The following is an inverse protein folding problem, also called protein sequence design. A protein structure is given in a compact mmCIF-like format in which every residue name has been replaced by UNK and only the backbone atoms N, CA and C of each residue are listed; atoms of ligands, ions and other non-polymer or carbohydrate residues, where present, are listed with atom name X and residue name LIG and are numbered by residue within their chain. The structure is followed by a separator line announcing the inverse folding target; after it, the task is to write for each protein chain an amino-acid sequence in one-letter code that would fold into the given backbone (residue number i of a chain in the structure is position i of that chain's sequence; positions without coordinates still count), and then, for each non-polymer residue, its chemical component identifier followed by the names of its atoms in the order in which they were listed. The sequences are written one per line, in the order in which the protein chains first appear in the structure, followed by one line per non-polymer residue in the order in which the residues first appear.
data_IF_613284112739
#
_entry.id   IF_613284112739
#
_cell.length_a   1.000
_cell.length_b   1.000
_cell.length_c   1.000
_cell.angle_alpha   90.00
_cell.angle_beta   90.00
_cell.angle_gamma   90.00
#
_symmetry.space_group_name_H-M   'P 1'
#
loop_
_entity.id
_entity.type
_entity.pdbx_description
1 polymer ?
#
# COMPACT_ATOMS: atom_id res chain seq x y z
N UNK A 1 37.93 31.38 9.49
CA UNK A 1 36.80 30.90 10.70
C UNK A 1 35.31 30.72 10.04
N UNK A 2 35.03 30.10 9.54
CA UNK A 2 33.90 30.03 9.27
C UNK A 2 33.25 29.33 10.30
N UNK A 3 32.22 29.51 11.11
CA UNK A 3 31.68 28.88 11.97
C UNK A 3 30.05 28.34 11.12
N UNK A 4 30.46 27.08 10.50
CA UNK A 4 28.94 25.97 10.14
C UNK A 4 28.51 25.75 11.50
N UNK A 5 27.57 26.92 11.37
CA UNK A 5 26.12 26.44 11.76
C UNK A 5 25.49 25.30 11.74
N UNK A 6 25.88 24.29 12.40
CA UNK A 6 25.18 22.82 12.42
C UNK A 6 23.98 23.25 12.54
N UNK A 7 22.74 22.89 11.80
CA UNK A 7 21.82 23.17 12.33
C UNK A 7 21.29 22.31 12.82
N UNK A 8 19.85 22.15 14.31
CA UNK A 8 20.11 21.21 15.65
C UNK A 8 19.52 20.07 14.88
N UNK A 9 20.15 18.94 15.42
CA UNK A 9 19.77 17.49 14.94
C UNK A 9 18.56 17.16 15.82
N UNK A 10 17.51 17.25 14.25
CA UNK A 10 16.52 16.81 14.88
C UNK A 10 16.45 15.56 15.67
N UNK A 11 15.73 15.49 16.16
CA UNK A 11 15.17 13.83 17.41
C UNK A 11 15.07 12.91 16.07
N UNK A 12 15.73 11.77 16.00
CA UNK A 12 15.44 10.34 15.25
C UNK A 12 13.47 10.36 15.40
N UNK A 13 12.82 10.32 16.64
CA UNK A 13 11.87 10.17 15.97
C UNK A 13 10.74 11.40 16.14
N UNK A 14 11.45 12.59 15.60
CA UNK A 14 10.72 13.89 14.95
C UNK A 14 11.14 13.49 13.22
N UNK A 15 12.47 13.26 13.21
CA UNK A 15 12.40 13.04 11.56
C UNK A 15 11.56 11.31 11.21
N UNK A 16 11.44 10.57 12.06
CA UNK A 16 10.38 9.69 11.45
C UNK A 16 9.10 9.34 11.58
N UNK A 17 8.57 10.77 12.76
CA UNK A 17 7.30 10.77 12.29
C UNK A 17 6.70 11.72 11.22
N UNK A 18 7.90 12.92 10.90
CA UNK A 18 7.51 13.78 9.63
C UNK A 18 7.45 12.88 8.54
N UNK A 19 8.39 11.83 8.47
CA UNK A 19 8.22 10.95 7.21
C UNK A 19 6.70 9.70 7.41
N UNK A 20 6.44 9.78 8.44
CA UNK A 20 5.72 8.65 8.23
C UNK A 20 4.56 9.11 8.55
N UNK A 21 4.01 9.90 9.25
CA UNK A 21 2.66 10.65 9.29
C UNK A 21 1.83 10.80 7.82
N UNK A 22 2.73 11.55 7.15
CA UNK A 22 2.25 12.17 5.94
C UNK A 22 2.22 10.76 4.96
N UNK A 23 2.88 9.61 4.94
CA UNK A 23 3.25 8.71 4.51
C UNK A 23 1.63 8.62 5.00
N UNK A 24 1.40 7.91 5.79
CA UNK A 24 0.06 7.20 6.53
C UNK A 24 -0.72 8.23 5.36
N UNK A 25 -1.06 9.43 5.80
CA UNK A 25 -1.83 10.11 5.61
C UNK A 25 -2.38 9.82 4.19
N UNK A 26 -1.01 9.87 3.00
CA UNK A 26 -1.52 9.78 1.84
C UNK A 26 -2.28 8.38 1.30
N UNK A 27 -2.19 7.62 2.15
CA UNK A 27 -2.67 6.05 2.02
C UNK A 27 -4.29 6.19 2.53
N UNK A 28 -4.16 6.92 2.71
CA UNK A 28 -5.53 7.17 3.82
C UNK A 28 -6.77 7.15 3.06
N UNK A 29 -6.66 8.14 2.15
CA UNK A 29 -8.09 7.87 1.02
C UNK A 29 -8.71 6.81 0.67
N UNK A 30 -7.76 5.97 0.69
CA UNK A 30 -8.27 4.64 0.08
C UNK A 30 -9.65 4.03 0.95
N UNK A 31 -8.65 4.09 2.59
CA UNK A 31 -9.42 3.63 3.73
C UNK A 31 -11.07 4.46 3.97
N UNK A 32 -10.37 5.80 3.86
CA UNK A 32 -11.89 6.64 4.01
C UNK A 32 -12.67 6.47 2.81
N UNK A 33 -12.50 6.08 1.65
CA UNK A 33 -14.00 5.86 0.90
C UNK A 33 -14.48 4.55 0.64
N UNK A 34 -14.15 4.00 1.05
CA UNK A 34 -14.41 2.36 0.97
C UNK A 34 -15.70 2.18 2.21
N UNK A 35 -15.61 2.83 3.42
CA UNK A 35 -17.41 2.67 4.12
C UNK A 35 -18.19 3.57 2.60
N UNK A 36 -18.01 4.15 2.20
CA UNK A 36 -19.32 5.00 1.26
C UNK A 36 -19.30 4.06 -0.03
N UNK A 37 -18.70 2.73 -0.16
CA UNK A 37 -19.24 2.91 -1.59
C UNK A 37 -20.60 2.71 -1.94
N UNK A 38 -21.36 2.35 -1.27
CA UNK A 38 -22.92 2.14 -1.45
C UNK A 38 -23.39 3.83 -1.79
N UNK A 39 -23.26 4.68 -0.46
CA UNK A 39 -23.44 6.11 -0.94
C UNK A 39 -23.29 6.58 -2.31
N UNK A 40 -21.84 6.79 -2.49
CA UNK A 40 -21.00 7.08 -3.45
C UNK A 40 -21.89 6.30 -4.83
N UNK A 41 -22.37 5.17 -4.44
CA UNK A 41 -22.68 4.83 -6.11
C UNK A 41 -24.23 5.48 -6.19
N UNK A 42 -24.93 5.47 -5.12
CA UNK A 42 -25.98 6.18 -5.63
C UNK A 42 -26.07 7.78 -5.66
N UNK A 43 -25.63 8.49 -5.34
CA UNK A 43 -25.19 9.81 -5.20
C UNK A 43 -24.89 10.04 -6.74
N UNK A 44 -23.39 9.41 -7.57
CA UNK A 44 -23.11 9.62 -8.61
C UNK A 44 -23.55 8.70 -9.77
N UNK A 45 -25.11 7.97 -9.64
CA UNK A 45 -25.12 7.08 -10.30
C UNK A 45 -24.58 5.80 -11.21
N UNK A 46 -23.50 5.32 -10.19
CA UNK A 46 -22.48 4.61 -10.59
C UNK A 46 -22.80 3.21 -10.13
N UNK A 47 -22.69 2.31 -10.76
CA UNK A 47 -22.27 0.53 -9.31
C UNK A 47 -20.93 0.54 -8.61
N UNK A 48 -20.89 -0.15 -8.18
CA UNK A 48 -20.13 -0.68 -7.45
C UNK A 48 -18.17 -0.50 -7.92
N UNK A 49 -18.57 -1.80 -8.74
CA UNK A 49 -17.52 -1.83 -10.18
C UNK A 49 -16.78 -0.77 -10.56
N UNK A 50 -17.61 0.07 -11.13
CA UNK A 50 -17.09 1.39 -11.68
C UNK A 50 -16.42 2.06 -10.52
N UNK A 51 -17.22 2.38 -9.27
CA UNK A 51 -15.89 3.08 -8.58
C UNK A 51 -14.69 2.46 -7.97
N UNK A 52 -15.04 0.98 -8.65
CA UNK A 52 -13.78 0.36 -7.96
C UNK A 52 -12.54 0.92 -9.20
N UNK A 53 -12.83 1.45 -10.58
CA UNK A 53 -12.32 2.03 -11.67
C UNK A 53 -11.76 3.39 -10.77
N UNK A 54 -12.40 4.35 -10.44
CA UNK A 54 -11.88 5.33 -9.31
C UNK A 54 -10.87 4.85 -8.24
N UNK A 55 -11.18 3.93 -7.67
CA UNK A 55 -10.06 3.29 -6.32
C UNK A 55 -8.55 2.62 -7.44
N UNK A 56 -8.48 2.38 -8.60
CA UNK A 56 -8.05 2.07 -9.26
C UNK A 56 -6.88 2.51 -9.75
N UNK A 57 -7.43 3.84 -10.56
CA UNK A 57 -7.02 5.11 -10.71
C UNK A 57 -5.78 5.61 -9.68
N UNK A 58 -6.21 5.53 -8.51
CA UNK A 58 -5.12 6.04 -7.58
C UNK A 58 -3.93 5.35 -7.33
N UNK A 59 -4.20 4.17 -8.13
CA UNK A 59 -2.38 3.22 -7.86
C UNK A 59 -1.86 3.62 -9.24
N UNK A 60 -2.43 3.91 -10.05
CA UNK A 60 -1.75 4.05 -11.60
C UNK A 60 -0.61 5.49 -11.82
N UNK A 61 -0.65 6.50 -11.12
CA UNK A 61 0.23 7.73 -10.80
C UNK A 61 1.44 6.83 -10.16
N UNK A 62 1.02 5.72 -9.08
CA UNK A 62 2.19 5.57 -8.24
C UNK A 62 2.99 4.53 -9.15
N UNK A 63 2.55 4.01 -9.67
CA UNK A 63 3.33 2.71 -10.45
C UNK A 63 4.32 3.28 -10.99
N UNK A 64 3.92 4.94 -11.47
CA UNK A 64 4.43 5.59 -12.73
C UNK A 64 5.83 6.35 -11.77
N UNK A 65 5.47 6.89 -11.08
CA UNK A 65 6.45 7.42 -9.89
C UNK A 65 7.41 6.55 -9.07
N UNK A 66 7.14 5.51 -8.79
CA UNK A 66 8.16 4.45 -7.90
C UNK A 66 8.92 4.13 -9.56
N UNK A 67 9.16 4.48 -10.27
CA UNK A 67 10.06 4.55 -11.86
C UNK A 67 10.77 5.64 -11.80
N UNK A 68 10.08 7.22 -11.63
CA UNK A 68 10.70 8.14 -12.24
C UNK A 68 11.11 8.77 -10.78
N UNK A 69 10.29 8.46 -9.53
CA UNK A 69 10.34 9.24 -8.54
C UNK A 69 12.21 9.61 -7.65
N UNK A 70 12.65 8.88 -7.99
CA UNK A 70 13.93 8.73 -8.05
C UNK A 70 14.95 9.93 -8.27
N UNK A 71 14.77 10.20 -9.69
CA UNK A 71 15.58 11.52 -10.36
C UNK A 71 14.68 12.62 -10.01
N UNK A 72 13.24 12.75 -9.63
CA UNK A 72 13.05 13.77 -9.45
C UNK A 72 12.78 14.74 -8.09
N UNK A 73 13.32 13.36 -7.11
CA UNK A 73 13.80 13.86 -5.07
C UNK A 73 15.42 14.30 -5.59
N UNK A 74 16.36 13.61 -6.56
CA UNK A 74 17.39 13.49 -6.61
C UNK A 74 17.61 15.74 -7.41
N UNK A 75 16.29 16.08 -8.27
CA UNK A 75 16.02 17.26 -9.03
C UNK A 75 15.72 18.59 -8.30
N UNK A 76 14.63 17.95 -7.40
CA UNK A 76 13.90 19.06 -6.46
C UNK A 76 14.37 18.75 -5.62
N UNK A 77 14.95 17.88 -4.58
CA UNK A 77 15.34 17.88 -3.25
C UNK A 77 13.98 16.94 -2.25
N UNK A 78 14.22 16.62 -1.41
CA UNK A 78 13.23 15.56 -0.20
C UNK A 78 12.25 16.08 0.40
N UNK A 79 12.60 17.87 0.27
CA UNK A 79 11.13 18.29 1.15
C UNK A 79 10.51 19.32 -0.15
N UNK A 80 11.28 19.80 -0.98
CA UNK A 80 9.72 20.41 -2.19
C UNK A 80 9.50 18.66 -2.92
N UNK A 81 9.98 17.47 -2.59
CA UNK A 81 8.70 16.79 -3.14
C UNK A 81 7.95 15.92 -2.44
N UNK A 82 8.36 16.14 -0.40
CA UNK A 82 7.06 15.75 0.21
C UNK A 82 6.01 17.12 0.43
N UNK A 83 6.74 18.39 0.01
CA UNK A 83 5.50 19.27 -0.10
C UNK A 83 4.18 19.14 -1.12
N UNK A 84 4.91 19.06 -2.15
CA UNK A 84 4.61 18.66 -3.33
C UNK A 84 3.11 17.01 -3.38
N UNK A 85 3.53 16.27 -2.84
CA UNK A 85 3.04 14.92 -2.30
C UNK A 85 1.75 15.36 -1.53
N UNK A 86 2.16 16.12 0.12
CA UNK A 86 0.82 16.60 1.06
C UNK A 86 0.09 17.82 -0.02
N UNK A 87 0.81 18.19 -0.92
CA UNK A 87 -0.73 19.26 -1.49
C UNK A 87 -1.70 18.63 -2.60
N UNK A 88 -0.54 18.03 -3.11
CA UNK A 88 -1.41 16.44 -3.73
C UNK A 88 -2.71 15.95 -3.73
N UNK A 89 -2.24 15.37 -1.73
CA UNK A 89 -3.21 14.55 -1.48
C UNK A 89 -4.15 15.58 -0.81
N UNK A 90 -4.28 16.89 -0.33
CA UNK A 90 -4.95 17.90 0.17
C UNK A 90 -5.98 17.99 -0.56
N UNK A 91 -5.40 18.48 -1.93
CA UNK A 91 -6.08 18.91 -3.09
C UNK A 91 -6.95 17.75 -3.67
N UNK A 92 -6.43 16.63 -3.73
CA UNK A 92 -7.35 15.36 -4.43
C UNK A 92 -8.57 15.28 -3.51
N UNK A 93 -7.93 14.80 -2.26
CA UNK A 93 -9.32 14.82 -1.70
C UNK A 93 -10.17 15.55 -1.16
N UNK A 94 -9.77 17.09 -1.18
CA UNK A 94 -10.50 18.57 -1.23
C UNK A 94 -11.83 17.87 -2.71
N UNK A 95 -10.83 17.69 -3.88
CA UNK A 95 -12.26 17.49 -5.24
C UNK A 95 -12.88 16.26 -5.15
N UNK A 96 -12.08 15.24 -4.38
CA UNK A 96 -12.78 14.23 -3.86
C UNK A 96 -14.44 14.57 -3.18
N UNK A 97 -14.16 15.53 -2.72
CA UNK A 97 -15.10 15.62 -1.67
C UNK A 97 -16.44 17.09 -2.57
N UNK A 98 -16.12 16.82 -3.29
CA UNK A 98 -16.97 17.72 -4.31
C UNK A 98 -17.30 17.33 -5.80
N UNK A 99 -17.38 15.83 -5.85
CA UNK A 99 -17.16 15.05 -7.22
C UNK A 99 -18.88 14.89 -6.69
N UNK A 100 -19.01 15.39 -8.21
CA UNK A 100 -20.45 15.56 -8.48
C UNK A 100 -20.92 14.31 -9.71
N UNK A 101 -20.16 13.58 -9.84
CA UNK A 101 -19.50 12.55 -11.12
C UNK A 101 -18.85 11.85 -10.56
N UNK A 102 -18.87 10.37 -11.38
CA UNK A 102 -18.24 9.40 -11.78
C UNK A 102 -16.53 9.72 -11.88
N UNK A 103 -16.41 10.28 -13.31
CA UNK A 103 -15.39 11.58 -13.57
C UNK A 103 -14.70 12.12 -12.88
N UNK A 104 -15.64 13.01 -12.28
CA UNK A 104 -14.61 13.87 -10.85
C UNK A 104 -14.17 13.27 -10.01
N UNK A 105 -14.90 11.92 -9.85
CA UNK A 105 -13.84 11.67 -8.60
C UNK A 105 -12.87 10.88 -9.20
N UNK A 106 -13.13 10.33 -10.85
CA UNK A 106 -11.84 9.67 -11.29
C UNK A 106 -10.51 10.33 -11.14
N UNK A 107 -10.83 11.72 -11.11
CA UNK A 107 -10.01 12.52 -11.86
C UNK A 107 -9.48 13.32 -9.98
N UNK A 108 -10.55 13.51 -9.44
CA UNK A 108 -9.44 13.24 -7.78
C UNK A 108 -8.99 12.09 -7.05
N UNK A 109 -8.98 10.83 -7.41
CA UNK A 109 -8.09 9.69 -7.53
C UNK A 109 -6.94 9.73 -7.97
N UNK A 110 -6.83 10.01 -9.17
CA UNK A 110 -5.55 10.37 -10.45
C UNK A 110 -4.58 11.32 -9.42
N UNK A 111 -5.24 12.52 -8.84
CA UNK A 111 -4.73 13.78 -8.04
C UNK A 111 -3.89 13.22 -6.43
N UNK A 112 -4.84 12.33 -6.31
CA UNK A 112 -4.24 12.04 -4.71
C UNK A 112 -3.45 10.59 -4.92
N UNK A 113 -3.98 10.08 -5.89
CA UNK A 113 -2.62 8.90 -6.23
C UNK A 113 -1.07 9.23 -6.81
N UNK A 114 -1.14 10.51 -7.47
CA UNK A 114 -0.11 11.25 -7.72
C UNK A 114 0.75 11.98 -6.28
N UNK A 115 -0.53 12.40 -5.68
CA UNK A 115 0.45 12.80 -3.57
C UNK A 115 0.98 11.21 -2.96
N UNK A 116 0.18 10.37 -3.43
CA UNK A 116 0.26 8.72 -2.81
C UNK A 116 1.74 8.96 -3.45
N UNK A 117 2.14 8.15 -5.17
CA UNK A 117 3.42 7.95 -5.39
C UNK A 117 4.65 8.80 -4.88
N UNK A 118 4.25 10.17 -4.93
CA UNK A 118 5.24 10.91 -4.55
C UNK A 118 5.84 10.74 -3.42
N UNK A 119 5.00 10.62 -2.52
CA UNK A 119 5.59 10.20 -0.81
C UNK A 119 6.03 9.00 -0.73
N UNK A 120 5.68 7.96 -1.52
CA UNK A 120 6.06 6.75 -1.52
C UNK A 120 7.66 6.27 -1.55
N UNK A 121 7.97 7.72 -2.54
CA UNK A 121 9.79 7.57 -2.63
C UNK A 121 10.29 8.81 -1.49
N UNK A 122 9.72 9.72 -1.32
CA UNK A 122 9.85 10.91 -0.80
C UNK A 122 10.29 10.79 0.90
N UNK A 123 9.61 9.84 1.75
CA UNK A 123 9.24 9.78 2.56
C UNK A 123 10.96 8.74 3.24
N UNK A 124 10.89 7.87 2.24
CA UNK A 124 12.36 6.73 2.72
C UNK A 124 13.19 7.52 2.30
N UNK A 125 13.52 8.80 1.41
CA UNK A 125 14.77 8.90 1.15
C UNK A 125 14.68 10.33 2.56
N UNK A 126 13.74 11.45 3.09
CA UNK A 126 13.95 11.61 4.10
C UNK A 126 15.02 11.20 5.09
N UNK A 127 13.97 10.03 5.65
CA UNK A 127 14.84 8.85 6.52
C UNK A 127 16.48 8.84 6.01
N UNK A 128 16.63 8.30 4.66
CA UNK A 128 17.72 8.18 4.38
C UNK A 128 18.96 9.28 4.47
N UNK A 129 18.33 10.30 4.37
CA UNK A 129 18.97 11.35 4.62
C UNK A 129 19.49 12.04 5.66
N UNK A 130 18.86 11.90 6.85
CA UNK A 130 18.38 12.58 8.32
C UNK A 130 19.26 11.73 9.20
N UNK A 131 18.82 10.24 9.41
CA UNK A 131 19.19 9.60 9.62
C UNK A 131 20.41 8.59 10.19
N UNK A 132 21.46 8.26 11.18
CA UNK A 132 22.62 7.29 11.25
C UNK A 132 21.74 6.01 10.67
N UNK A 133 22.79 5.14 10.83
CA UNK A 133 22.49 3.92 10.40
C UNK A 133 21.43 2.94 11.43
N UNK A 134 21.63 2.68 12.10
CA UNK A 134 20.45 2.22 13.58
C UNK A 134 19.04 2.70 14.02
N UNK A 135 19.65 4.32 13.86
CA UNK A 135 18.01 5.01 13.75
C UNK A 135 17.28 4.71 12.70
N UNK A 136 18.31 4.85 11.43
CA UNK A 136 17.40 4.93 10.05
C UNK A 136 17.12 3.32 9.41
N UNK A 137 17.43 2.06 10.13
CA UNK A 137 17.00 0.94 10.29
C UNK A 137 15.66 1.00 10.77
N UNK A 138 15.64 1.05 11.64
CA UNK A 138 14.24 0.86 12.81
C UNK A 138 13.36 2.17 12.21
N UNK A 139 13.29 3.37 11.66
CA UNK A 139 12.76 3.73 11.08
C UNK A 139 11.99 3.86 9.57
N UNK A 140 13.23 2.52 8.79
CA UNK A 140 12.30 2.16 7.65
C UNK A 140 11.49 1.15 7.98
N UNK A 141 11.89 -0.09 9.04
CA UNK A 141 11.27 -0.80 9.55
C UNK A 141 9.74 -0.19 9.63
N UNK A 142 9.52 1.09 10.78
CA UNK A 142 8.44 0.91 10.69
C UNK A 142 7.27 1.82 9.41
N UNK A 143 8.46 2.78 8.42
CA UNK A 143 7.78 3.20 7.45
C UNK A 143 7.45 2.07 6.29
N UNK A 144 7.50 1.06 6.45
CA UNK A 144 7.03 -0.05 5.64
C UNK A 144 5.54 -0.47 6.24
N UNK A 145 5.52 -0.52 7.40
CA UNK A 145 3.83 -0.48 7.88
C UNK A 145 3.17 0.68 7.43
N UNK A 146 3.14 2.15 6.83
CA UNK A 146 2.44 3.18 6.64
C UNK A 146 0.93 2.50 5.94
N UNK A 147 1.24 2.00 4.87
CA UNK A 147 -0.05 1.49 4.05
C UNK A 147 -1.21 0.72 4.74
N UNK A 148 -0.64 0.32 5.59
CA UNK A 148 -1.94 -1.26 6.26
C UNK A 148 -1.99 0.17 7.56
N UNK A 149 -1.39 0.87 7.85
CA UNK A 149 -1.66 1.67 8.66
C UNK A 149 -2.77 2.67 8.78
N UNK A 150 -2.57 3.13 7.00
CA UNK A 150 -3.30 4.52 6.45
C UNK A 150 -4.53 4.16 6.12
N UNK A 151 -4.61 2.73 5.42
CA UNK A 151 -5.77 2.34 5.27
C UNK A 151 -7.23 1.83 6.58
N UNK A 152 -5.96 1.66 7.95
CA UNK A 152 -6.76 1.51 8.67
C UNK A 152 -7.32 2.57 9.59
N UNK A 153 -6.45 3.60 9.81
CA UNK A 153 -6.79 5.42 9.83
C UNK A 153 -7.79 5.79 9.07
N UNK A 154 -8.00 5.26 7.97
CA UNK A 154 -8.97 6.37 6.81
C UNK A 154 -10.04 5.30 7.19
N UNK A 155 -10.54 4.44 7.76
CA UNK A 155 -11.59 3.73 7.82
C UNK A 155 -11.83 4.21 9.02
N UNK A 156 -11.19 4.42 10.25
CA UNK A 156 -11.35 4.63 11.52
C UNK A 156 -12.08 6.14 11.64
N UNK A 157 -11.48 7.25 10.35
CA UNK A 157 -11.89 8.36 10.05
C UNK A 157 -13.04 8.35 9.45
N UNK A 158 -13.57 7.31 8.62
CA UNK A 158 -14.99 7.58 8.05
C UNK A 158 -16.02 7.22 8.77
N UNK A 159 -15.86 6.06 9.90
CA UNK A 159 -16.72 5.74 10.86
C UNK A 159 -17.54 6.93 11.93
N UNK A 160 -17.20 7.82 11.55
CA UNK A 160 -16.86 9.01 12.07
C UNK A 160 -18.50 10.29 11.62
N UNK A 161 -18.53 9.69 9.99
CA UNK A 161 -19.76 9.89 8.96
C UNK A 161 -20.81 9.42 8.13
N UNK A 162 -20.39 7.50 8.96
CA UNK A 162 -21.07 6.80 8.36
C UNK A 162 -22.63 6.83 8.62
N UNK A 163 -22.61 7.16 9.82
CA UNK A 163 -24.13 6.94 10.26
C UNK A 163 -25.01 8.01 9.88
N UNK A 164 -24.14 9.72 8.86
CA UNK A 164 -24.96 10.03 8.26
C UNK A 164 -24.77 9.92 6.94
N UNK A 165 -24.01 9.09 6.02
CA UNK A 165 -23.71 8.74 4.89
C UNK A 165 -22.59 9.87 4.31
N UNK A 166 -22.49 10.88 4.85
CA UNK A 166 -21.66 12.40 4.67
C UNK A 166 -20.54 12.35 4.08
N UNK A 167 -20.12 11.23 3.22
CA UNK A 167 -18.68 11.03 2.60
C UNK A 167 -17.83 12.23 2.11
N UNK A 168 -18.79 13.48 1.36
CA UNK A 168 -18.38 14.47 1.03
C UNK A 168 -17.71 14.93 2.71
N UNK A 169 -18.06 15.40 3.79
CA UNK A 169 -17.54 15.52 5.02
C UNK A 169 -16.26 15.06 5.73
N UNK A 170 -16.59 13.27 5.35
CA UNK A 170 -15.47 12.48 5.33
C UNK A 170 -14.02 13.15 4.23
N UNK A 171 -14.70 12.99 3.04
CA UNK A 171 -13.09 13.55 2.40
C UNK A 171 -12.71 14.79 2.53
N UNK A 172 -13.26 15.89 2.98
CA UNK A 172 -12.77 16.93 3.52
C UNK A 172 -12.29 16.71 5.10
N UNK A 173 -12.60 16.46 6.02
CA UNK A 173 -11.90 16.41 6.79
C UNK A 173 -10.12 15.35 6.36
N UNK A 174 -10.23 14.87 5.72
CA UNK A 174 -9.03 14.00 4.98
C UNK A 174 -8.30 14.57 4.82
N UNK A 175 -8.66 15.88 3.77
CA UNK A 175 -8.41 17.00 2.91
C UNK A 175 -7.61 18.25 4.14
N UNK A 176 -7.97 18.25 5.23
CA UNK A 176 -8.00 18.86 6.05
C UNK A 176 -6.26 18.43 7.18
N UNK A 177 -6.61 17.15 7.41
CA UNK A 177 -5.22 16.35 7.54
C UNK A 177 -4.05 16.28 6.59
N UNK A 178 -4.08 16.55 5.49
CA UNK A 178 -3.69 16.27 4.53
C UNK A 178 -2.76 17.82 4.26
N UNK A 179 -3.72 19.06 4.59
CA UNK A 179 -3.28 20.28 5.01
C UNK A 179 -2.24 20.22 5.76
N UNK A 180 -2.69 20.29 7.08
CA UNK A 180 -1.85 19.88 8.05
C UNK A 180 -0.18 19.56 8.18
N UNK A 181 -0.44 18.34 7.63
CA UNK A 181 0.61 17.50 7.31
C UNK A 181 1.54 18.51 6.50
N UNK A 182 1.03 18.76 5.27
CA UNK A 182 2.00 19.91 4.50
C UNK A 182 2.61 21.36 4.94
N UNK A 183 1.88 21.80 6.20
CA UNK A 183 2.50 22.70 7.25
C UNK A 183 3.25 22.28 8.18
N UNK A 184 3.41 20.96 8.76
CA UNK A 184 4.09 20.04 9.26
C UNK A 184 5.26 20.13 8.63
N UNK A 185 5.44 19.93 7.36
CA UNK A 185 6.23 19.26 6.46
C UNK A 185 7.51 20.84 6.13
N UNK A 186 6.65 21.45 6.02
CA UNK A 186 7.14 23.25 5.37
C UNK A 186 7.85 24.43 6.46
N UNK A 187 7.23 23.62 7.97
CA UNK A 187 7.96 24.29 9.03
C UNK A 187 9.23 23.43 9.35
N UNK A 188 9.00 22.26 9.51
CA UNK A 188 9.39 21.20 10.41
C UNK A 188 11.02 20.72 9.82
N UNK A 189 10.50 20.40 8.08
CA UNK A 189 11.19 19.46 7.33
C UNK A 189 12.71 20.37 7.23
N UNK A 190 13.54 19.78 7.05
CA UNK A 190 14.77 20.44 6.94
C UNK A 190 15.19 20.51 5.59
N UNK A 191 15.73 22.10 4.85
CA UNK A 191 16.13 21.64 3.45
C UNK A 191 17.33 21.12 3.26
N UNK A 192 17.18 19.51 3.54
CA UNK A 192 18.60 19.01 2.61
C UNK A 192 19.20 19.04 1.46
N UNK A 193 20.20 20.11 0.95
CA UNK A 193 20.92 20.06 -0.24
C UNK A 193 20.77 18.47 -0.75
N UNK A 194 20.73 18.61 -1.87
CA UNK A 194 20.62 17.35 -3.21
C UNK A 194 22.10 17.22 -3.63
N UNK A 195 22.77 16.60 -2.94
CA UNK A 195 23.48 16.21 -3.97
C UNK A 195 23.35 15.73 -5.49
N UNK A 196 23.90 16.54 -6.23
CA UNK A 196 23.76 16.70 -7.80
C UNK A 196 24.36 15.75 -8.09
N UNK A 197 24.19 14.31 -7.98
CA UNK A 197 25.13 13.42 -8.37
C UNK A 197 25.30 13.16 -10.04
N UNK A 198 26.53 13.69 -10.35
CA UNK A 198 27.43 13.73 -11.81
C UNK A 198 26.81 12.87 -12.58
N UNK A 199 26.24 11.42 -12.15
CA UNK A 199 26.34 10.40 -12.91
C UNK A 199 24.73 10.62 -13.04
N UNK A 200 23.91 11.19 -14.08
CA UNK A 200 22.57 10.95 -13.79
C UNK A 200 22.55 9.84 -15.63
N UNK A 201 22.18 8.76 -15.65
CA UNK A 201 21.88 7.77 -16.91
C UNK A 201 20.80 8.61 -17.50
N UNK A 202 20.20 8.75 -18.55
CA UNK A 202 19.26 9.36 -19.32
C UNK A 202 18.28 8.49 -18.85
N UNK A 203 17.11 8.88 -19.20
CA UNK A 203 15.90 8.09 -19.40
C UNK A 203 15.84 6.82 -20.18
N UNK A 204 15.84 7.14 -20.96
CA UNK A 204 16.20 6.11 -22.15
C UNK A 204 16.68 4.76 -22.05
N UNK A 205 18.08 4.94 -21.03
CA UNK A 205 18.91 4.32 -21.18
C UNK A 205 18.38 3.61 -19.67
N UNK A 206 17.71 3.91 -18.35
CA UNK A 206 17.23 3.56 -17.47
C UNK A 206 15.84 2.33 -17.85
N UNK A 207 15.27 3.36 -18.47
CA UNK A 207 14.19 2.45 -19.32
C UNK A 207 14.92 0.87 -20.09
N UNK A 208 15.64 1.17 -21.15
CA UNK A 208 16.53 0.11 -21.93
C UNK A 208 16.80 -0.95 -20.76
N UNK A 209 17.51 -0.43 -19.52
CA UNK A 209 17.95 -1.74 -18.63
C UNK A 209 16.49 -2.22 -18.09
N UNK A 210 15.77 -1.59 -17.80
CA UNK A 210 14.34 -2.05 -16.87
C UNK A 210 13.86 -3.29 -17.97
N UNK A 211 13.59 -2.99 -19.33
CA UNK A 211 13.46 -3.68 -20.21
C UNK A 211 14.25 -5.19 -20.36
N UNK A 212 15.66 -4.91 -19.79
CA UNK A 212 16.61 -5.85 -20.12
C UNK A 212 16.26 -7.18 -18.35
N UNK A 213 15.48 -6.68 -17.83
CA UNK A 213 15.29 -7.46 -16.39
C UNK A 213 14.49 -8.19 -16.32
N UNK A 214 13.22 -8.41 -17.84
CA UNK A 214 12.25 -8.99 -18.15
C UNK A 214 13.04 -10.62 -18.69
N UNK A 215 14.52 -10.19 -18.85
CA UNK A 215 15.05 -11.39 -19.65
C UNK A 215 15.74 -12.29 -18.15
N UNK A 216 15.84 -11.94 -17.16
CA UNK A 216 16.35 -12.42 -15.78
C UNK A 216 15.65 -14.02 -15.66
N UNK A 217 15.59 -14.91 -15.47
CA UNK A 217 14.99 -16.38 -15.40
C UNK A 217 14.61 -15.98 -13.99
N UNK A 218 12.89 -15.89 -13.26
CA UNK A 218 12.60 -16.15 -12.27
C UNK A 218 12.32 -14.98 -11.79
N UNK A 219 12.49 -13.74 -12.15
CA UNK A 219 12.27 -12.18 -11.79
C UNK A 219 10.87 -11.82 -12.02
N UNK A 220 10.51 -12.50 -13.38
CA UNK A 220 8.33 -12.20 -13.30
C UNK A 220 8.10 -13.14 -12.81
N UNK A 221 8.49 -14.52 -12.47
CA UNK A 221 7.65 -15.15 -11.86
C UNK A 221 7.82 -15.11 -10.16
N UNK A 222 8.87 -14.16 -9.85
CA UNK A 222 8.79 -13.72 -8.39
C UNK A 222 7.62 -12.87 -8.54
N UNK A 223 7.73 -11.96 -9.61
CA UNK A 223 6.61 -10.89 -9.45
C UNK A 223 5.31 -10.96 -9.48
N UNK A 224 4.92 -12.16 -10.12
CA UNK A 224 3.31 -12.70 -10.56
C UNK A 224 3.10 -13.25 -8.90
N UNK A 225 4.25 -14.10 -8.24
CA UNK A 225 4.80 -14.76 -6.88
C UNK A 225 4.10 -13.44 -5.57
N UNK A 226 4.44 -12.47 -5.87
CA UNK A 226 4.28 -10.85 -4.90
C UNK A 226 2.76 -10.41 -5.55
N UNK A 227 2.41 -9.94 -6.62
CA UNK A 227 1.59 -9.36 -6.81
C UNK A 227 0.23 -9.96 -6.95
N UNK A 228 0.14 -11.08 -7.12
CA UNK A 228 -1.39 -11.82 -6.63
C UNK A 228 -2.09 -12.08 -5.53
N UNK A 229 -1.11 -12.44 -4.02
CA UNK A 229 -1.24 -12.08 -2.87
C UNK A 229 -1.68 -10.28 -2.60
N UNK A 230 -1.16 -10.02 -3.51
CA UNK A 230 -1.32 -8.16 -3.23
C UNK A 230 -2.63 -8.16 -3.56
N UNK A 231 -2.99 -8.26 -5.04
CA UNK A 231 -4.38 -8.17 -5.03
C UNK A 231 -5.31 -8.39 -4.77
N UNK A 232 -5.17 -9.89 -3.89
CA UNK A 232 -6.16 -10.50 -2.97
C UNK A 232 -6.43 -9.96 -1.92
N UNK A 233 -5.37 -9.20 -1.15
CA UNK A 233 -5.40 -8.79 0.11
C UNK A 233 -5.98 -7.39 -0.40
N UNK A 234 -5.68 -6.78 -1.27
CA UNK A 234 -6.26 -4.94 -1.42
C UNK A 234 -7.49 -5.15 -1.80
N UNK A 235 -7.96 -6.05 -2.62
CA UNK A 235 -9.60 -6.26 -3.23
C UNK A 235 -10.31 -6.98 -1.88
N UNK A 236 -9.89 -8.08 -0.85
CA UNK A 236 -10.42 -8.35 -0.12
C UNK A 236 -10.68 -7.13 1.19
N UNK A 237 -9.63 -6.10 0.98
CA UNK A 237 -10.13 -5.19 2.40
C UNK A 237 -10.87 -3.97 1.88
N UNK A 238 -11.15 -4.14 0.35
CA UNK A 238 -11.91 -3.07 -0.35
C UNK A 238 -13.57 -3.86 -0.21
N UNK A 239 -13.84 -5.38 -0.33
CA UNK A 239 -15.04 -5.65 -0.12
C UNK A 239 -15.53 -6.10 0.90
N UNK A 240 -14.62 -6.42 2.12
CA UNK A 240 -15.10 -6.89 3.44
C UNK A 240 -15.74 -6.05 4.10
N UNK A 241 -15.32 -4.84 4.88
CA UNK A 241 -16.39 -3.92 5.35
C UNK A 241 -17.81 -3.83 5.11
N UNK A 242 -18.08 -3.77 3.47
CA UNK A 242 -19.47 -3.65 2.79
C UNK A 242 -20.16 -5.22 2.79
N UNK A 243 -19.30 -6.33 3.33
CA UNK A 243 -19.84 -7.55 3.01
C UNK A 243 -19.96 -7.90 4.16
N UNK A 244 -19.09 -7.88 5.05
CA UNK A 244 -19.04 -7.91 6.83
C UNK A 244 -20.56 -7.33 7.19
N UNK A 245 -20.78 -5.90 6.68
CA UNK A 245 -22.11 -5.56 7.57
C UNK A 245 -23.39 -6.24 6.59
N UNK A 246 -23.26 -6.79 5.56
CA UNK A 246 -24.26 -7.65 4.88
C UNK A 246 -24.68 -8.75 5.36
N UNK A 247 -23.40 -9.41 5.50
CA UNK A 247 -23.60 -10.89 6.22
C UNK A 247 -23.76 -11.14 7.46
N UNK A 248 -23.79 -10.24 8.15
CA UNK A 248 -23.59 -10.20 9.90
C UNK A 248 -24.57 -9.27 10.14
N UNK A 249 -25.64 -8.29 9.40
CA UNK A 249 -26.93 -7.22 9.55
C UNK A 249 -26.18 -6.34 10.57
N UNK A 250 -24.42 -6.11 10.16
CA UNK A 250 -24.28 -5.10 10.77
C UNK A 250 -24.18 -3.52 10.25
N UNK A 251 -23.71 -2.32 11.28
CA UNK A 251 -23.66 -1.05 10.90
C UNK A 251 -22.53 -1.17 9.97
N UNK A 252 -22.15 -0.48 8.50
CA UNK A 252 -20.99 -0.18 8.26
C UNK A 252 -19.99 -0.13 8.81
N UNK A 253 -20.41 1.24 9.90
CA UNK A 253 -19.15 1.69 11.31
C UNK A 253 -18.57 0.78 12.04
N UNK A 254 -19.28 -0.24 12.44
CA UNK A 254 -19.40 -1.62 13.41
C UNK A 254 -18.14 -2.26 12.09
N UNK A 255 -18.48 -2.93 11.11
CA UNK A 255 -18.12 -3.75 9.88
C UNK A 255 -16.95 -3.04 9.77
N UNK A 256 -16.72 -1.55 9.25
CA UNK A 256 -15.31 -0.75 9.34
C UNK A 256 -14.45 -0.79 10.58
N UNK A 257 -14.63 -0.51 11.36
CA UNK A 257 -14.21 -0.50 12.63
C UNK A 257 -13.46 -1.92 12.70
N UNK A 258 -13.99 -3.18 13.03
CA UNK A 258 -13.29 -4.25 12.83
C UNK A 258 -12.62 -4.69 11.86
N UNK A 259 -12.53 -4.40 10.69
CA UNK A 259 -11.78 -4.55 9.92
C UNK A 259 -10.57 -3.73 10.40
N UNK A 260 -10.94 -2.28 10.33
CA UNK A 260 -9.65 -1.43 10.73
C UNK A 260 -8.25 -2.52 12.01
N UNK A 261 -9.76 -2.35 13.32
CA UNK A 261 -8.86 -3.14 14.23
C UNK A 261 -7.88 -4.76 13.57
N UNK A 262 -8.45 -5.67 12.59
CA UNK A 262 -7.84 -6.67 12.44
C UNK A 262 -6.89 -6.75 11.63
N UNK A 263 -6.56 -5.26 10.86
CA UNK A 263 -5.58 -4.71 10.64
C UNK A 263 -4.57 -4.24 11.02
N UNK A 264 -4.68 -3.74 12.15
CA UNK A 264 -3.65 -3.41 13.22
C UNK A 264 -2.94 -4.69 13.95
N UNK A 265 -4.16 -5.53 14.39
CA UNK A 265 -4.11 -6.21 15.19
C UNK A 265 -2.62 -7.65 13.97
N UNK A 266 -3.15 -7.37 12.95
CA UNK A 266 -2.24 -8.23 11.79
C UNK A 266 -1.08 -7.57 11.45
N UNK A 267 -0.59 -6.30 11.72
CA UNK A 267 0.53 -5.62 11.76
C UNK A 267 1.67 -5.76 12.86
N UNK A 268 0.86 -6.30 13.97
CA UNK A 268 1.96 -6.66 15.63
C UNK A 268 2.37 -7.82 15.34
N UNK A 269 1.36 -8.93 15.15
CA UNK A 269 1.53 -10.22 15.05
C UNK A 269 2.41 -10.49 13.44
N UNK A 270 2.36 -10.17 12.55
CA UNK A 270 3.16 -10.25 11.07
C UNK A 270 4.57 -9.59 11.43
N UNK A 271 4.37 -8.77 12.10
CA UNK A 271 6.12 -8.26 12.27
C UNK A 271 6.69 -8.68 12.79
N UNK A 272 6.39 -9.55 14.23
CA UNK A 272 7.21 -10.37 15.06
C UNK A 272 7.07 -11.87 14.73
N UNK A 273 6.01 -12.72 14.55
CA UNK A 273 6.02 -13.77 14.14
C UNK A 273 6.63 -14.57 12.94
N UNK A 274 6.67 -13.62 11.63
CA UNK A 274 7.13 -13.60 10.26
C UNK A 274 8.73 -13.92 10.70
N UNK A 275 9.11 -12.51 10.92
CA UNK A 275 10.53 -12.42 11.57
C UNK A 275 11.31 -13.80 12.22
N UNK A 276 10.27 -14.39 12.71
CA UNK A 276 10.93 -15.15 13.89
C UNK A 276 10.91 -16.96 12.49
N UNK A 277 9.72 -17.02 12.18
CA UNK A 277 9.42 -18.11 11.12
C UNK A 277 10.71 -17.85 9.87
N UNK A 278 11.35 -16.81 9.57
CA UNK A 278 12.17 -16.87 8.54
C UNK A 278 13.55 -17.08 9.37
N UNK A 279 13.90 -16.62 10.62
CA UNK A 279 15.06 -16.91 11.28
C UNK A 279 15.28 -18.36 11.72
N UNK A 280 14.43 -19.55 11.57
CA UNK A 280 14.41 -20.59 11.51
C UNK A 280 15.01 -21.51 10.49
N UNK A 281 15.49 -20.64 9.52
CA UNK A 281 16.02 -21.33 7.99
C UNK A 281 14.93 -22.52 7.09
N UNK A 282 13.39 -21.97 7.37
CA UNK A 282 12.50 -22.86 6.64
C UNK A 282 12.75 -22.79 5.04
N UNK A 283 12.64 -23.82 4.43
CA UNK A 283 12.41 -23.40 2.86
C UNK A 283 11.62 -22.84 2.37
N UNK A 284 11.71 -21.29 2.16
CA UNK A 284 10.63 -20.35 2.02
C UNK A 284 9.95 -20.74 0.65
N UNK A 285 9.48 -21.83 -0.23
CA UNK A 285 8.64 -22.70 -1.03
C UNK A 285 8.21 -23.34 0.18
N UNK A 286 8.17 -23.85 0.91
CA UNK A 286 7.04 -24.76 2.23
C UNK A 286 6.49 -24.02 3.18
N UNK A 287 7.54 -22.82 3.34
CA UNK A 287 6.40 -21.61 4.19
C UNK A 287 5.85 -20.89 3.28
N UNK A 288 6.19 -20.34 2.12
CA UNK A 288 5.27 -20.04 1.15
C UNK A 288 3.93 -20.48 0.74
N UNK A 289 4.35 -21.69 0.56
CA UNK A 289 2.63 -23.29 0.54
C UNK A 289 1.57 -23.36 1.53
N UNK A 290 2.74 -23.25 2.85
CA UNK A 290 1.85 -23.33 3.78
C UNK A 290 0.96 -21.86 3.89
N UNK A 291 1.73 -20.47 3.87
CA UNK A 291 0.71 -19.42 3.39
C UNK A 291 -0.19 -19.19 2.67
N UNK A 292 -0.42 -20.17 1.77
CA UNK A 292 -0.94 -20.10 0.46
C UNK A 292 -2.24 -20.99 1.53
N UNK A 293 -2.19 -21.96 1.75
CA UNK A 293 -3.30 -22.68 2.43
C UNK A 293 -3.45 -22.06 3.61
N UNK A 294 -3.32 -21.44 4.30
CA UNK A 294 -3.52 -20.84 5.31
C UNK A 294 -4.62 -19.79 4.56
N UNK A 295 -4.10 -18.56 3.84
CA UNK A 295 -4.18 -17.70 3.37
C UNK A 295 -5.97 -18.48 2.30
N UNK A 296 -6.32 -19.74 1.53
CA UNK A 296 -7.60 -20.19 1.14
C UNK A 296 -7.89 -20.21 2.13
N UNK A 297 -7.70 -21.33 3.28
CA UNK A 297 -8.48 -21.40 4.38
C UNK A 297 -9.43 -20.15 4.92
N UNK A 298 -8.59 -18.97 5.30
CA UNK A 298 -9.27 -17.90 5.97
C UNK A 298 -9.85 -17.08 5.01
N UNK A 299 -9.56 -17.04 3.94
CA UNK A 299 -10.79 -16.40 3.15
C UNK A 299 -12.16 -17.04 2.66
N UNK A 300 -12.01 -18.75 3.12
CA UNK A 300 -12.64 -19.70 2.78
C UNK A 300 -13.62 -19.49 4.39
N UNK A 301 -13.38 -19.25 5.17
CA UNK A 301 -13.94 -18.77 6.78
C UNK A 301 -14.67 -17.69 6.45
N UNK A 302 -14.05 -16.37 6.30
CA UNK A 302 -14.37 -15.21 5.64
C UNK A 302 -15.59 -14.64 5.29
N UNK A 303 -15.69 -15.65 3.72
CA UNK A 303 -17.02 -15.53 3.13
C UNK A 303 -17.64 -16.54 2.81
N UNK A 304 -17.65 -17.35 3.62
CA UNK A 304 -18.71 -18.79 3.85
C UNK A 304 -19.15 -18.69 4.94
N UNK A 305 -18.72 -17.88 5.94
CA UNK A 305 -19.39 -18.00 7.37
C UNK A 305 -20.08 -17.32 7.98
N UNK A 306 -21.44 -17.09 7.73
CA UNK A 306 -22.22 -16.32 8.36
C UNK A 306 -22.50 -16.42 9.93
N UNK A 307 -22.05 -17.11 10.46
CA UNK A 307 -23.03 -17.82 12.12
C UNK A 307 -22.18 -16.96 12.85
N UNK A 308 -20.80 -15.93 12.93
CA UNK A 308 -20.24 -15.60 13.95
C UNK A 308 -19.12 -14.34 13.33
N UNK A 309 -19.25 -13.38 13.78
CA UNK A 309 -18.15 -11.63 13.25
C UNK A 309 -16.99 -11.92 14.08
N UNK A 310 -17.02 -12.91 15.30
CA UNK A 310 -15.61 -13.14 15.85
C UNK A 310 -15.05 -13.92 14.76
N UNK A 311 -15.33 -14.83 14.70
CA UNK A 311 -14.90 -16.12 13.74
C UNK A 311 -14.42 -15.10 12.11
N UNK A 312 -14.74 -14.71 11.44
CA UNK A 312 -14.59 -14.00 10.49
C UNK A 312 -13.65 -12.47 10.30
N UNK A 313 -13.44 -12.25 12.12
CA UNK A 313 -12.74 -11.25 12.01
C UNK A 313 -10.82 -11.88 12.64
N UNK A 314 -11.36 -13.04 12.74
CA UNK A 314 -10.24 -13.83 13.56
C UNK A 314 -9.60 -14.72 12.11
N UNK A 315 -10.84 -15.26 11.19
CA UNK A 315 -9.91 -15.40 9.54
C UNK A 315 -9.66 -14.23 9.06
N UNK A 316 -9.86 -12.90 8.68
CA UNK A 316 -9.21 -11.60 8.46
C UNK A 316 -7.70 -11.67 9.02
N UNK A 317 -7.75 -11.36 10.07
CA UNK A 317 -5.81 -10.93 11.32
C UNK A 317 -5.59 -12.58 10.82
N UNK A 318 -5.90 -13.36 10.68
CA UNK A 318 -5.41 -14.99 10.05
C UNK A 318 -4.56 -14.67 8.12
N UNK A 319 -5.98 -14.19 7.70
CA UNK A 319 -5.63 -13.57 6.17
C UNK A 319 -4.71 -13.13 5.88
N UNK A 320 -4.88 -12.14 6.50
CA UNK A 320 -3.37 -10.67 6.83
C UNK A 320 -2.01 -10.88 7.16
N UNK A 321 -1.94 -12.18 8.27
CA UNK A 321 -0.64 -12.70 8.91
C UNK A 321 0.07 -13.38 7.44
N UNK A 322 -1.11 -14.42 6.83
CA UNK A 322 -0.89 -15.30 5.59
C UNK A 322 -0.27 -14.67 4.38
N UNK A 323 -0.79 -13.65 4.48
CA UNK A 323 -0.19 -12.46 3.11
C UNK A 323 0.75 -11.65 3.31
N UNK A 324 1.19 -11.48 4.77
CA UNK A 324 2.35 -10.59 5.48
C UNK A 324 3.57 -12.18 4.83
N UNK A 325 3.07 -13.11 5.18
CA UNK A 325 4.08 -14.19 5.08
C UNK A 325 4.46 -14.55 3.89
N UNK A 326 3.33 -14.55 2.70
CA UNK A 326 4.22 -14.64 1.21
C UNK A 326 4.75 -13.55 0.33
N UNK A 327 4.07 -12.63 1.07
CA UNK A 327 4.64 -11.04 0.28
C UNK A 327 6.26 -10.67 1.13
N UNK A 328 6.37 -11.10 2.10
CA UNK A 328 7.76 -10.79 3.03
C UNK A 328 8.77 -11.65 2.42
N UNK A 329 8.17 -13.71 2.45
CA UNK A 329 9.16 -14.37 2.53
C UNK A 329 9.58 -14.66 0.63
N UNK A 330 8.45 -14.44 -0.29
CA UNK A 330 8.82 -13.94 -1.69
C UNK A 330 10.01 -12.56 -1.90
N UNK A 331 9.97 -11.91 -0.94
CA UNK A 331 10.73 -10.54 -0.99
C UNK A 331 12.38 -11.41 -0.75
N UNK A 332 12.41 -12.11 0.41
CA UNK A 332 13.37 -12.99 0.44
C UNK A 332 14.44 -13.54 -0.50
N UNK A 333 13.80 -13.54 -1.33
CA UNK A 333 14.02 -14.69 -2.81
C UNK A 333 15.07 -13.61 -3.63
N UNK A 334 14.44 -12.39 -3.91
CA UNK A 334 15.26 -11.36 -4.54
C UNK A 334 16.40 -11.55 -4.81
N UNK A 335 17.38 -11.81 -3.60
CA UNK A 335 18.57 -11.88 -3.92
C UNK A 335 19.08 -13.05 -4.12
N UNK A 336 18.49 -14.44 -4.48
CA UNK A 336 19.25 -15.36 -4.35
C UNK A 336 18.76 -15.73 -5.79
N UNK A 337 17.46 -14.94 -6.56
CA UNK A 337 17.08 -15.11 -8.06
C UNK A 337 17.62 -14.34 -9.26
N UNK A 338 18.18 -12.74 -8.10
CA UNK A 338 18.73 -11.90 -8.72
C UNK A 338 20.70 -11.83 -7.95
N UNK A 339 21.40 -12.95 -8.28
CA UNK A 339 22.62 -12.90 -7.94
C UNK A 339 23.83 -11.58 -7.99
N UNK A 340 23.31 -10.81 -9.21
CA UNK A 340 24.00 -9.65 -9.68
C UNK A 340 23.57 -8.68 -8.73
N UNK A 341 24.36 -7.99 -7.82
CA UNK A 341 24.10 -6.78 -6.78
C UNK A 341 23.05 -5.41 -7.26
N UNK A 342 24.37 -5.39 -8.71
CA UNK A 342 23.74 -3.85 -9.53
C UNK A 342 22.41 -4.15 -10.43
N UNK A 343 22.24 -5.37 -10.39
CA UNK A 343 20.69 -5.74 -11.31
C UNK A 343 19.61 -5.74 -10.09
N UNK A 344 19.57 -5.79 -8.63
CA UNK A 344 19.01 -6.30 -7.72
C UNK A 344 17.60 -5.07 -7.13
N UNK A 345 18.16 -3.32 -7.65
CA UNK A 345 17.67 -2.36 -7.75
C UNK A 345 16.03 -2.34 -8.81
N UNK A 346 16.67 -2.49 -10.01
CA UNK A 346 15.72 -2.93 -11.37
C UNK A 346 14.99 -4.24 -11.50
N UNK A 347 15.59 -5.00 -10.68
CA UNK A 347 14.60 -6.50 -10.76
C UNK A 347 13.43 -6.09 -9.49
N UNK A 348 13.48 -5.54 -8.03
CA UNK A 348 12.61 -4.92 -7.44
C UNK A 348 11.52 -3.96 -8.09
N UNK A 349 12.17 -3.21 -8.94
CA UNK A 349 11.26 -1.97 -9.69
C UNK A 349 10.32 -3.22 -10.06
N UNK A 350 10.67 -4.23 -10.97
CA UNK A 350 9.81 -4.97 -11.92
C UNK A 350 8.92 -5.52 -10.68
N UNK A 351 8.94 -6.25 -9.76
CA UNK A 351 8.58 -6.81 -8.71
C UNK A 351 7.08 -5.76 -8.71
N UNK A 352 7.34 -4.51 -8.17
CA UNK A 352 6.56 -3.44 -7.84
C UNK A 352 5.41 -3.14 -9.29
N UNK A 353 5.85 -2.87 -10.19
CA UNK A 353 5.34 -2.74 -11.50
C UNK A 353 4.10 -4.12 -11.34
N UNK A 354 4.66 -5.18 -11.25
CA UNK A 354 3.24 -6.25 -11.06
C UNK A 354 2.52 -5.73 -10.14
N UNK A 355 2.95 -5.54 -8.59
CA UNK A 355 2.13 -5.10 -7.65
C UNK A 355 1.08 -3.85 -7.97
N UNK A 356 1.64 -3.30 -9.04
CA UNK A 356 1.16 -1.77 -9.10
C UNK A 356 -0.35 -2.12 -10.52
N UNK A 357 0.08 -3.20 -10.98
CA UNK A 357 -0.86 -3.89 -12.07
C UNK A 357 -1.82 -4.78 -11.32
N UNK A 358 -1.48 -5.30 -10.27
CA UNK A 358 -2.39 -6.25 -9.66
C UNK A 358 -3.50 -4.94 -8.87
N UNK A 359 -2.85 -4.08 -8.24
CA UNK A 359 -3.15 -3.60 -7.42
C UNK A 359 -4.51 -2.59 -8.25
N UNK A 360 -3.94 -2.27 -9.24
CA UNK A 360 -5.08 -1.78 -10.32
C UNK A 360 -6.34 -2.47 -10.90
N UNK A 361 -5.81 -4.00 -11.17
CA UNK A 361 -7.32 -4.69 -11.35
C UNK A 361 -8.03 -4.99 -10.20
N UNK A 362 -7.77 -5.16 -9.05
CA UNK A 362 -8.41 -5.87 -7.83
C UNK A 362 -9.47 -5.16 -7.37
N UNK A 363 -9.61 -3.16 -7.75
CA UNK A 363 -11.10 -3.00 -7.39
C UNK A 363 -12.01 -3.32 -7.51
N UNK A 364 -11.78 -3.10 -9.09
CA UNK A 364 -13.19 -3.47 -10.62
C UNK A 364 -13.69 -4.65 -10.15
N UNK A 365 -12.32 -5.75 -10.34
CA UNK A 365 -12.45 -6.79 -10.14
C UNK A 365 -13.00 -7.17 -8.81
N UNK A 366 -12.65 -6.93 -7.63
CA UNK A 366 -13.46 -7.45 -6.78
C UNK A 366 -14.81 -6.87 -5.57
N UNK A 367 -14.92 -5.68 -6.30
CA UNK A 367 -16.12 -4.58 -6.27
C UNK A 367 -17.15 -5.03 -7.36
N UNK A 368 -16.89 -6.03 -8.23
CA UNK A 368 -17.66 -7.15 -9.11
C UNK A 368 -18.34 -8.54 -8.70
N UNK A 369 -17.99 -8.59 -7.69
CA UNK A 369 -18.44 -10.09 -6.87
C UNK A 369 -19.37 -9.54 -5.80
N UNK A 370 -20.45 -10.90 -5.86
CA UNK A 370 -21.98 -10.56 -5.31
C UNK A 370 -21.96 -11.44 -4.21
N UNK A 371 -20.83 -12.95 -4.56
CA UNK A 371 -21.63 -13.80 -3.70
C UNK A 371 -20.02 -14.70 -3.12
N UNK A 372 -19.98 -14.83 -1.80
CA UNK A 372 -18.98 -15.51 -1.02
C UNK A 372 -18.58 -15.94 -1.77
N UNK A 373 -18.68 -17.59 -2.63
CA UNK A 373 -18.29 -18.16 -3.47
C UNK A 373 -17.13 -17.85 -4.30
N UNK A 374 -17.58 -16.70 -4.86
CA UNK A 374 -16.89 -15.71 -5.99
C UNK A 374 -15.94 -15.10 -5.31
N UNK A 375 -15.68 -14.63 -4.10
CA UNK A 375 -14.43 -13.80 -3.47
C UNK A 375 -13.45 -15.37 -3.06
N UNK A 376 -13.67 -16.49 -2.60
CA UNK A 376 -13.08 -17.27 -2.13
C UNK A 376 -12.69 -18.35 -3.38
N UNK A 377 -13.40 -18.73 -4.72
CA UNK A 377 -12.58 -18.73 -5.97
C UNK A 377 -11.37 -17.98 -6.49
N UNK A 378 -11.72 -16.75 -6.62
CA UNK A 378 -11.05 -15.82 -7.41
C UNK A 378 -9.69 -15.74 -6.58
N UNK A 379 -9.74 -15.72 -5.04
CA UNK A 379 -9.04 -15.82 -4.10
C UNK A 379 -7.56 -16.82 -4.16
N UNK A 380 -8.63 -18.06 -3.89
CA UNK A 380 -7.51 -19.37 -4.44
C UNK A 380 -7.24 -19.15 -5.55
N UNK A 381 -7.67 -18.94 -6.85
CA UNK A 381 -7.27 -19.49 -8.01
C UNK A 381 -5.54 -18.39 -7.96
N UNK A 382 -5.74 -17.21 -7.12
CA UNK A 382 -4.64 -15.78 -7.29
C UNK A 382 -3.50 -17.01 -6.53
N UNK A 383 -3.96 -17.06 -5.50
CA UNK A 383 -2.88 -17.53 -4.53
C UNK A 383 -2.52 -18.52 -5.38
N UNK A 384 -2.99 -19.79 -5.55
CA UNK A 384 -2.67 -21.12 -6.24
C UNK A 384 -1.49 -20.40 -7.45
N UNK A 385 -2.19 -20.00 -8.51
CA UNK A 385 -1.15 -19.45 -9.63
C UNK A 385 0.23 -18.56 -8.84
N UNK A 386 -0.42 -17.51 -8.06
CA UNK A 386 1.36 -17.51 -7.16
C UNK A 386 2.25 -18.35 -6.67
N UNK A 387 1.86 -19.28 -6.02
CA UNK A 387 2.78 -20.60 -5.48
C UNK A 387 3.06 -21.06 -7.16
N UNK A 388 2.69 -21.57 -7.78
CA UNK A 388 2.73 -21.86 -9.16
C UNK A 388 3.90 -21.10 -10.03
N UNK A 389 4.08 -19.48 -9.59
CA UNK A 389 4.66 -18.69 -10.53
C UNK A 389 6.01 -18.47 -9.18
N UNK A 390 6.03 -19.22 -8.42
CA UNK A 390 7.84 -19.19 -7.36
C UNK A 390 8.84 -19.66 -7.97
N UNK A 391 9.40 -18.67 -8.45
CA UNK A 391 10.91 -19.99 -8.91
C UNK A 391 11.32 -20.76 -8.05
N UNK A 392 11.66 -21.41 -9.00
CA UNK A 392 12.48 -23.32 -8.46
C UNK A 392 13.81 -23.51 -8.59
N UNK A 393 14.57 -22.36 -8.59
CA UNK A 393 15.84 -22.35 -7.99
C UNK A 393 15.76 -21.65 -6.51
N UNK A 394 14.29 -21.32 -6.09
CA UNK A 394 14.57 -20.75 -4.91
C UNK A 394 14.05 -21.91 -4.07
N UNK A 395 13.91 -23.57 -4.59
CA UNK A 395 12.98 -24.22 -4.16
C UNK A 395 14.27 -25.10 -4.06
N UNK A 396 15.20 -24.96 -3.60
CA UNK A 396 16.73 -25.74 -3.43
C UNK A 396 17.30 -25.27 -2.21
N UNK A 397 17.02 -23.99 -1.58
CA UNK A 397 17.58 -23.76 -0.46
C UNK A 397 16.36 -24.05 0.76
#
# INVERSE_FOLDING_TARGET
MEQTLNPPRQSAVAVTALAYIPAVLSMMTIGVIVPFIGPLSQDLGTTPAQLGLAIALFSVPSAILATLGGGLIDAYGVRRSMLFAASLSAIGSSLASQAGSALGLDGSMLVSGLGFGAMCVAAPCLIMAALSDGARIRSMSLLSTFAPTGYAAGLLLAVVFTDTGNWHAAMLAHAALSAAAFVAILLFVPKVSSRATEDREPLPQTFKRMLGIFRVPGVFGLGIAVALPNAVSYGTSLAVPSYLAHAHHLSIATSSASVASAKLAALLIGGVGMGYLLSRQVRARTLFAVMVVIGIVAQSILFLTTSSLMLATAALVLWLFAFGGMSGGAMTLLPVVVRDPARRGLASGLVNQCISLASFCAPSTWLALNDGMQFVLLAAGCLIVSLLALPTAAARQ
#
